data_IF_362946072724
#
_entry.id   IF_362946072724
#
_cell.length_a   1.000
_cell.length_b   1.000
_cell.length_c   1.000
_cell.angle_alpha   90.00
_cell.angle_beta   90.00
_cell.angle_gamma   90.00
#
_symmetry.space_group_name_H-M   'P 1'
#
loop_
_entity.id
_entity.type
_entity.pdbx_description
1 polymer ?
#
# COMPACT_ATOMS: atom_id res chain seq x y z
N UNK A 1 16.84 -10.57 -14.02
CA UNK A 1 16.22 -9.17 -14.67
C UNK A 1 15.51 -10.14 -15.95
N UNK A 2 14.38 -9.43 -15.39
CA UNK A 2 12.68 -10.46 -16.67
C UNK A 2 12.29 -8.78 -17.82
N UNK A 3 11.35 -9.27 -18.32
CA UNK A 3 10.46 -8.94 -18.66
C UNK A 3 8.98 -9.14 -18.36
N UNK A 4 7.89 -8.03 -18.10
CA UNK A 4 7.19 -8.60 -17.02
C UNK A 4 5.87 -7.36 -17.31
N UNK A 5 4.79 -7.58 -17.15
CA UNK A 5 3.48 -6.68 -17.10
C UNK A 5 2.93 -7.19 -15.94
N UNK A 6 2.61 -5.52 -15.22
CA UNK A 6 2.37 -5.41 -14.50
C UNK A 6 1.04 -5.71 -13.96
N UNK A 7 0.54 -6.67 -13.25
CA UNK A 7 -1.10 -7.25 -13.20
C UNK A 7 -1.97 -7.12 -11.79
N UNK A 8 -0.24 -6.24 -11.04
CA UNK A 8 -1.39 -5.99 -9.47
C UNK A 8 -0.30 -4.78 -8.84
N UNK A 9 -1.12 -4.05 -8.03
CA UNK A 9 -0.66 -2.49 -7.60
C UNK A 9 -1.23 -2.28 -6.12
N UNK A 10 -0.36 -2.73 -5.10
CA UNK A 10 -0.97 -2.32 -3.42
C UNK A 10 -0.21 -1.59 -2.48
N UNK A 11 -0.55 -0.90 -1.97
CA UNK A 11 -0.35 -0.39 -1.17
C UNK A 11 -0.05 -1.09 0.15
N UNK A 12 1.23 -1.26 0.95
CA UNK A 12 1.38 -1.95 1.80
C UNK A 12 2.22 -1.07 2.48
N UNK A 13 1.83 -1.79 4.17
CA UNK A 13 2.72 -1.00 5.02
C UNK A 13 4.06 -2.09 5.22
N UNK A 14 5.54 -1.41 5.54
CA UNK A 14 6.47 -2.78 5.78
C UNK A 14 7.14 -2.09 6.57
N UNK A 15 8.41 -2.83 7.54
CA UNK A 15 9.22 -2.42 8.40
C UNK A 15 10.75 -2.60 7.70
N UNK A 16 11.73 -1.70 7.60
CA UNK A 16 12.91 -2.11 6.96
C UNK A 16 13.45 -1.27 8.20
N UNK A 17 14.31 -2.52 9.08
CA UNK A 17 14.88 -2.26 10.35
C UNK A 17 14.13 -1.60 11.36
N UNK A 18 14.23 -0.27 11.70
CA UNK A 18 13.72 0.16 12.95
C UNK A 18 12.44 1.70 12.31
N UNK A 19 12.87 1.57 11.03
CA UNK A 19 11.86 2.43 10.17
C UNK A 19 10.30 1.64 9.74
N UNK A 20 9.43 1.98 10.19
CA UNK A 20 7.94 2.20 9.38
C UNK A 20 7.43 2.84 8.06
N UNK A 21 7.29 2.47 7.25
CA UNK A 21 7.34 3.09 6.05
C UNK A 21 5.77 2.23 5.08
N UNK A 22 5.13 3.16 4.17
CA UNK A 22 4.27 2.97 3.34
C UNK A 22 4.74 3.33 2.23
N UNK A 23 4.37 1.87 1.34
CA UNK A 23 5.34 1.16 0.14
C UNK A 23 4.47 0.99 -0.86
N UNK A 24 4.58 0.23 -2.09
CA UNK A 24 4.10 -0.32 -3.06
C UNK A 24 4.15 -1.99 -2.82
N UNK A 25 3.46 -2.49 -3.36
CA UNK A 25 3.48 -4.36 -3.83
C UNK A 25 3.37 -4.38 -5.49
N UNK A 26 3.67 -4.85 -5.80
CA UNK A 26 4.02 -4.64 -7.58
C UNK A 26 3.63 -5.85 -7.66
N UNK A 27 2.82 -6.54 -8.09
CA UNK A 27 2.49 -7.81 -8.89
C UNK A 27 2.90 -8.23 -10.63
N UNK A 28 3.94 -8.40 -10.52
CA UNK A 28 4.57 -9.06 -12.47
C UNK A 28 3.84 -10.44 -12.73
N UNK A 29 3.41 -10.45 -13.98
CA UNK A 29 3.16 -11.44 -14.75
C UNK A 29 4.61 -11.65 -15.46
N UNK A 30 5.51 -12.10 -15.40
CA UNK A 30 6.82 -12.80 -16.04
C UNK A 30 6.93 -13.38 -17.05
N UNK A 31 7.10 -12.68 -18.22
CA UNK A 31 6.68 -13.35 -19.95
C UNK A 31 7.90 -13.72 -20.39
N UNK A 32 9.02 -13.19 -19.67
CA UNK A 32 10.49 -13.38 -19.99
C UNK A 32 11.58 -13.13 -19.14
N UNK A 33 12.44 -14.28 -19.00
CA UNK A 33 13.72 -13.51 -18.43
C UNK A 33 14.89 -13.97 -18.89
N UNK A 34 16.11 -13.24 -18.30
CA UNK A 34 17.78 -13.53 -19.09
C UNK A 34 18.35 -13.81 -17.72
N UNK A 35 18.33 -13.69 -16.34
CA UNK A 35 19.30 -13.93 -15.28
C UNK A 35 18.38 -13.71 -13.82
N UNK A 36 18.72 -15.17 -13.33
CA UNK A 36 17.89 -15.30 -11.81
C UNK A 36 17.08 -15.69 -12.22
N UNK A 37 17.01 -17.08 -11.02
CA UNK A 37 15.59 -18.21 -10.84
C UNK A 37 14.17 -17.05 -10.24
N UNK A 38 13.84 -16.72 -11.62
CA UNK A 38 12.48 -15.96 -11.72
C UNK A 38 11.78 -16.87 -11.91
N UNK A 39 10.28 -16.74 -11.13
CA UNK A 39 9.25 -17.51 -11.59
C UNK A 39 8.30 -16.95 -12.90
N UNK A 40 7.12 -17.16 -12.97
CA UNK A 40 6.28 -16.68 -14.14
C UNK A 40 5.50 -15.77 -13.35
N UNK A 41 5.29 -15.30 -12.11
CA UNK A 41 4.84 -14.45 -11.04
C UNK A 41 5.72 -14.18 -10.48
N UNK A 42 5.79 -12.85 -10.05
CA UNK A 42 6.84 -11.88 -8.92
C UNK A 42 6.13 -10.71 -8.43
N UNK A 43 6.65 -10.80 -7.19
CA UNK A 43 6.05 -9.90 -6.26
C UNK A 43 7.35 -8.29 -6.09
N UNK A 44 7.23 -7.38 -6.15
CA UNK A 44 8.26 -6.27 -5.60
C UNK A 44 7.69 -5.81 -4.52
N UNK A 45 8.61 -5.12 -3.97
CA UNK A 45 8.14 -4.16 -2.79
C UNK A 45 9.13 -3.18 -3.15
N UNK A 46 8.68 -2.17 -3.35
CA UNK A 46 8.95 -0.76 -3.24
C UNK A 46 9.13 0.25 -1.97
N UNK A 47 9.64 0.68 -1.76
CA UNK A 47 9.75 1.43 -0.22
C UNK A 47 9.75 2.98 -0.68
N UNK A 48 8.63 3.70 -0.17
CA UNK A 48 8.77 4.80 -0.35
C UNK A 48 10.29 5.40 0.14
N UNK A 49 10.84 6.00 -1.41
CA UNK A 49 11.86 6.84 -1.35
C UNK A 49 12.23 7.47 -2.32
N UNK A 50 13.69 8.01 -2.10
CA UNK A 50 14.30 8.71 -3.28
C UNK A 50 14.55 7.61 -4.40
N UNK A 51 14.41 6.68 -4.02
CA UNK A 51 15.29 5.19 -5.28
C UNK A 51 13.91 4.43 -5.72
N UNK A 52 12.81 4.93 -5.31
CA UNK A 52 11.80 4.07 -5.55
C UNK A 52 11.35 4.13 -7.39
N UNK A 53 11.13 3.42 -8.16
CA UNK A 53 10.15 2.96 -9.39
C UNK A 53 8.93 2.95 -9.39
N UNK A 54 8.77 4.09 -10.25
CA UNK A 54 7.05 4.00 -10.06
C UNK A 54 6.68 2.80 -11.55
N UNK A 55 6.01 1.78 -10.92
CA UNK A 55 4.94 1.03 -12.10
C UNK A 55 4.13 1.15 -12.18
N UNK A 56 3.56 1.09 -13.19
CA UNK A 56 1.85 1.29 -13.65
C UNK A 56 1.12 0.10 -14.20
N UNK A 57 -0.03 -0.16 -13.55
CA UNK A 57 -0.78 -0.68 -13.74
C UNK A 57 -0.90 -1.41 -15.57
N UNK A 58 -0.92 -2.69 -15.91
CA UNK A 58 -1.23 -3.25 -17.47
C UNK A 58 0.63 -2.58 -18.54
N UNK A 59 0.80 -2.07 -17.83
CA UNK A 59 2.33 -1.67 -18.31
C UNK A 59 3.31 -2.78 -18.32
N UNK A 60 4.16 -3.05 -19.30
CA UNK A 60 4.97 -3.46 -19.78
C UNK A 60 6.33 -2.93 -19.19
N UNK A 61 7.30 -3.84 -18.39
CA UNK A 61 8.43 -3.02 -18.00
C UNK A 61 9.27 -4.10 -18.46
N UNK A 62 10.82 -3.95 -18.69
CA UNK A 62 12.08 -4.84 -18.96
C UNK A 62 12.77 -4.45 -17.31
N UNK A 63 12.73 -5.13 -15.93
CA UNK A 63 13.24 -5.03 -14.85
C UNK A 63 14.20 -5.61 -14.37
N UNK A 64 15.12 -4.55 -13.77
CA UNK A 64 16.49 -4.85 -12.43
C UNK A 64 16.02 -5.33 -11.17
N UNK A 65 15.54 -6.57 -10.90
CA UNK A 65 14.83 -6.99 -9.68
C UNK A 65 16.14 -7.71 -9.03
N UNK A 66 16.24 -6.95 -7.57
CA UNK A 66 17.22 -7.43 -6.54
C UNK A 66 16.45 -8.40 -5.90
N UNK A 67 17.11 -9.49 -5.37
CA UNK A 67 16.34 -10.04 -3.78
C UNK A 67 16.91 -9.24 -2.40
N UNK A 68 16.40 -9.31 -1.44
CA UNK A 68 16.83 -8.59 -0.53
C UNK A 68 17.72 -9.85 0.26
N UNK A 69 18.84 -9.44 1.06
CA UNK A 69 19.66 -10.34 0.95
C UNK A 69 19.94 -11.00 2.98
N UNK A 70 18.68 -10.09 3.22
CA UNK A 70 18.28 -9.96 4.44
C UNK A 70 17.20 -11.19 4.86
N UNK A 71 16.32 -10.75 3.66
CA UNK A 71 14.58 -11.83 3.25
C UNK A 71 14.57 -11.88 1.86
N UNK A 72 15.44 -13.52 1.83
CA UNK A 72 14.84 -13.79 0.26
C UNK A 72 13.68 -14.33 -0.28
N UNK A 73 12.55 -13.92 0.78
CA UNK A 73 11.34 -13.85 0.15
C UNK A 73 10.88 -12.69 -0.47
N UNK A 74 11.82 -11.44 -0.26
CA UNK A 74 11.54 -10.24 -0.67
C UNK A 74 12.16 -9.76 -1.97
N UNK A 75 11.79 -9.02 -3.32
CA UNK A 75 12.26 -8.75 -4.88
C UNK A 75 12.32 -6.97 -4.24
N UNK A 76 13.21 -6.04 -5.07
CA UNK A 76 12.76 -4.98 -5.12
C UNK A 76 12.98 -4.53 -6.35
N UNK A 77 13.08 -3.20 -7.10
CA UNK A 77 13.42 -2.92 -8.00
C UNK A 77 13.41 -0.99 -7.71
N UNK A 78 14.51 -0.22 -8.63
CA UNK A 78 15.32 0.51 -8.20
C UNK A 78 15.00 1.76 -8.88
N UNK A 79 14.88 3.04 -9.36
CA UNK A 79 15.31 3.69 -10.43
C UNK A 79 17.05 3.56 -10.26
N UNK A 80 17.63 3.36 -9.56
CA UNK A 80 18.97 3.52 -9.81
C UNK A 80 19.54 2.00 -10.20
N UNK A 81 18.41 1.01 -10.64
CA UNK A 81 18.53 0.36 -11.88
C UNK A 81 17.90 0.45 -12.93
N UNK A 82 18.78 -0.36 -14.08
CA UNK A 82 18.29 0.13 -15.47
C UNK A 82 16.85 -0.25 -15.69
N UNK A 83 16.21 -0.57 -14.79
CA UNK A 83 14.47 -0.46 -15.29
C UNK A 83 14.01 0.13 -15.87
N UNK A 84 13.47 -0.18 -16.88
CA UNK A 84 12.83 0.73 -18.12
C UNK A 84 11.29 0.04 -18.87
N UNK A 85 10.19 0.94 -18.97
CA UNK A 85 9.13 0.33 -20.57
C UNK A 85 9.50 0.05 -21.10
N UNK A 86 10.42 0.77 -21.96
CA UNK A 86 11.27 0.06 -23.27
C UNK A 86 12.36 0.42 -23.18
N UNK A 87 12.97 -0.90 -23.86
CA UNK A 87 14.27 -1.60 -24.21
C UNK A 87 14.49 -1.77 -25.55
N UNK A 88 15.72 -0.91 -25.85
CA UNK A 88 15.28 -0.81 -27.51
C UNK A 88 16.07 -2.01 -28.01
N UNK A 89 15.90 -2.73 -29.36
CA UNK A 89 16.02 -3.33 -30.64
C UNK A 89 17.28 -4.18 -29.60
N UNK A 90 18.03 -3.15 -29.81
CA UNK A 90 20.12 -3.43 -30.02
C UNK A 90 19.88 -3.69 -28.60
N UNK A 91 19.68 -3.12 -27.36
CA UNK A 91 20.08 -3.52 -25.87
C UNK A 91 19.59 -5.08 -25.73
N UNK A 92 17.88 -5.30 -26.39
CA UNK A 92 17.29 -6.51 -26.26
C UNK A 92 17.77 -7.48 -26.40
N UNK A 93 18.68 -7.28 -27.99
CA UNK A 93 20.01 -8.35 -28.77
C UNK A 93 20.82 -8.63 -27.93
N UNK A 94 21.35 -7.34 -27.46
CA UNK A 94 22.49 -7.58 -26.46
C UNK A 94 22.86 -8.40 -25.29
N UNK A 95 21.35 -8.69 -24.71
CA UNK A 95 21.28 -9.36 -23.81
C UNK A 95 20.72 -10.89 -23.79
N UNK A 96 21.22 -11.38 -25.15
CA UNK A 96 20.85 -12.25 -25.80
C UNK A 96 19.75 -13.03 -25.68
N UNK A 97 19.70 -14.36 -26.11
CA UNK A 97 18.32 -15.26 -25.93
C UNK A 97 17.48 -15.41 -24.74
N UNK A 98 16.26 -14.54 -24.24
CA UNK A 98 15.55 -14.97 -23.35
C UNK A 98 14.42 -16.69 -22.41
N UNK A 99 14.85 -17.15 -21.67
CA UNK A 99 13.99 -17.56 -21.05
C UNK A 99 12.19 -17.36 -20.94
N UNK A 100 11.62 -18.06 -21.97
CA UNK A 100 10.53 -17.78 -21.73
C UNK A 100 9.63 -18.77 -20.93
N UNK A 101 8.89 -17.65 -19.70
CA UNK A 101 8.41 -18.35 -19.08
C UNK A 101 6.44 -18.31 -19.48
N UNK A 102 6.00 -16.95 -19.73
CA UNK A 102 4.80 -17.03 -19.87
C UNK A 102 4.21 -17.15 -21.64
N UNK A 103 3.60 -18.27 -22.24
CA UNK A 103 3.10 -18.12 -23.80
C UNK A 103 2.36 -17.08 -23.93
N UNK A 104 1.40 -17.26 -23.04
CA UNK A 104 -0.25 -16.21 -22.43
C UNK A 104 -0.07 -14.94 -22.46
N UNK A 105 -0.03 -14.44 -24.15
CA UNK A 105 -0.15 -12.63 -23.53
C UNK A 105 -1.68 -12.40 -23.73
N UNK A 106 -2.34 -12.87 -22.92
CA UNK A 106 -3.80 -12.54 -22.59
C UNK A 106 -3.46 -10.75 -22.37
N UNK A 107 -4.22 -10.37 -22.84
CA UNK A 107 -4.13 -8.37 -22.27
C UNK A 107 -4.82 -8.57 -20.80
N UNK A 108 -3.91 -7.63 -20.37
CA UNK A 108 -4.32 -6.82 -18.76
C UNK A 108 -5.42 -6.91 -18.91
N UNK A 109 -6.95 -6.71 -17.97
CA UNK A 109 -8.21 -6.07 -18.13
C UNK A 109 -7.80 -5.14 -17.17
N UNK A 110 -8.14 -4.07 -17.70
CA UNK A 110 -8.40 -2.83 -17.25
C UNK A 110 -8.54 -2.61 -15.76
N UNK A 111 -7.60 -1.65 -15.06
CA UNK A 111 -7.92 -1.24 -13.85
C UNK A 111 -9.68 -1.61 -13.46
N UNK A 112 -10.83 -1.67 -12.15
CA UNK A 112 -11.53 -1.84 -12.08
C UNK A 112 -11.97 -0.81 -10.96
N UNK A 113 -13.19 0.23 -11.17
CA UNK A 113 -13.37 1.27 -9.84
C UNK A 113 -13.29 0.71 -8.64
N UNK A 114 -14.12 -0.44 -8.61
CA UNK A 114 -14.12 -1.31 -7.27
C UNK A 114 -12.40 -1.57 -6.98
N UNK A 115 -11.63 -1.79 -7.71
CA UNK A 115 -9.92 -2.23 -6.90
C UNK A 115 -9.22 -0.98 -6.76
N UNK A 116 -9.92 0.26 -7.58
CA UNK A 116 -8.57 1.83 -7.56
C UNK A 116 -9.57 2.15 -6.59
N UNK A 117 -10.67 2.13 -6.08
CA UNK A 117 -11.27 2.55 -4.85
C UNK A 117 -10.86 1.88 -3.44
N UNK A 118 -10.68 0.50 -3.65
CA UNK A 118 -9.94 -0.58 -2.43
C UNK A 118 -8.99 -0.08 -2.17
N UNK A 119 -8.03 0.08 -3.98
CA UNK A 119 -6.73 0.96 -3.27
C UNK A 119 -5.97 1.97 -2.09
N UNK A 120 -6.98 2.95 -2.92
CA UNK A 120 -7.26 4.13 -2.35
C UNK A 120 -7.52 3.98 -0.59
N UNK A 121 -8.62 3.50 -0.26
CA UNK A 121 -8.93 3.09 1.00
C UNK A 121 -7.71 2.47 1.79
N UNK A 122 -7.60 1.19 1.17
CA UNK A 122 -6.01 0.84 2.16
C UNK A 122 -4.75 1.61 2.27
N UNK A 123 -4.74 2.61 1.10
CA UNK A 123 -3.48 3.75 1.21
C UNK A 123 -3.86 4.83 2.38
N UNK A 124 -5.30 5.03 2.54
CA UNK A 124 -6.08 5.80 3.76
C UNK A 124 -5.98 4.75 5.01
N UNK A 125 -6.08 4.25 5.11
CA UNK A 125 -5.95 3.18 6.25
C UNK A 125 -4.53 3.32 6.58
N UNK A 126 -3.63 2.72 5.77
CA UNK A 126 -1.95 2.85 6.51
C UNK A 126 -1.50 4.58 6.61
N UNK A 127 -1.97 5.62 6.02
CA UNK A 127 -1.86 6.62 5.94
C UNK A 127 -2.15 7.04 7.62
N UNK A 128 -2.87 6.51 8.01
CA UNK A 128 -3.74 7.27 9.02
C UNK A 128 -2.93 6.45 10.05
N UNK A 129 -2.83 5.33 10.01
CA UNK A 129 -2.43 4.41 10.85
C UNK A 129 -0.67 5.22 11.36
N UNK A 130 -0.10 5.14 10.19
CA UNK A 130 0.91 6.04 10.34
C UNK A 130 1.34 7.71 10.86
N UNK A 131 0.49 8.26 10.34
CA UNK A 131 0.58 9.62 10.75
C UNK A 131 -0.30 9.79 12.54
N UNK A 132 -1.11 9.12 13.17
CA UNK A 132 -1.66 9.02 13.92
C UNK A 132 -0.78 8.15 14.97
N UNK A 133 0.22 7.19 14.96
CA UNK A 133 1.13 6.57 15.63
C UNK A 133 2.95 7.58 15.77
N UNK A 134 2.46 7.97 14.84
CA UNK A 134 4.06 9.26 14.97
C UNK A 134 3.19 10.49 15.88
N UNK A 135 2.05 10.91 15.41
CA UNK A 135 1.42 11.76 16.47
C UNK A 135 1.51 11.66 17.82
N UNK A 136 0.98 10.30 18.21
CA UNK A 136 0.80 9.73 19.43
C UNK A 136 2.31 9.44 19.98
N UNK A 137 3.18 8.91 19.22
CA UNK A 137 4.95 8.70 19.79
C UNK A 137 5.33 9.93 19.87
N UNK A 138 5.23 11.01 19.45
CA UNK A 138 5.62 12.72 19.48
C UNK A 138 5.46 13.25 20.84
N UNK A 139 3.79 12.20 21.18
CA UNK A 139 3.64 12.90 22.42
C UNK A 139 4.56 12.34 23.50
N UNK A 140 5.58 11.84 23.82
CA UNK A 140 6.14 10.64 24.92
C UNK A 140 5.90 10.49 25.92
N UNK A 141 6.75 10.43 26.94
CA UNK A 141 5.77 10.22 28.55
C UNK A 141 4.91 11.45 29.03
N UNK A 142 4.42 12.23 28.43
CA UNK A 142 4.09 13.52 28.08
C UNK A 142 2.30 13.40 29.39
N UNK A 143 2.53 14.50 29.95
CA UNK A 143 0.48 14.19 31.15
C UNK A 143 0.09 14.75 29.42
N UNK A 144 -0.16 14.60 28.71
CA UNK A 144 -0.60 14.88 27.47
C UNK A 144 -1.16 13.40 26.79
N UNK A 145 0.21 13.29 26.77
CA UNK A 145 -0.46 11.27 26.61
C UNK A 145 -1.44 10.64 27.66
N UNK A 146 -0.91 11.05 28.81
CA UNK A 146 -1.86 10.20 29.84
C UNK A 146 -3.08 10.78 30.12
N UNK A 147 -3.22 11.48 29.37
CA UNK A 147 -4.63 12.64 29.53
C UNK A 147 -5.58 12.42 28.40
N UNK A 148 -4.78 11.89 27.48
CA UNK A 148 -5.14 11.19 26.05
C UNK A 148 -5.80 9.87 26.11
N UNK A 149 -5.13 9.14 26.65
CA UNK A 149 -5.62 7.30 26.98
C UNK A 149 -6.60 7.19 27.97
N UNK A 150 -6.58 8.10 29.31
CA UNK A 150 -7.51 8.07 30.06
C UNK A 150 -8.75 8.83 29.14
N UNK A 151 -8.86 9.82 28.62
CA UNK A 151 -10.06 10.48 27.67
C UNK A 151 -10.33 9.16 26.48
N UNK A 152 -9.76 8.67 26.07
CA UNK A 152 -10.14 7.54 25.48
C UNK A 152 -10.94 6.53 25.89
N UNK A 153 -10.02 6.32 27.10
CA UNK A 153 -10.80 4.81 27.75
C UNK A 153 -11.95 5.34 28.46
N UNK A 154 -11.89 6.56 28.90
CA UNK A 154 -13.73 7.16 29.47
C UNK A 154 -14.46 7.22 27.75
N UNK A 155 -14.45 7.54 27.24
CA UNK A 155 -14.90 7.84 25.66
C UNK A 155 -15.49 6.44 25.43
N UNK A 156 -15.00 5.05 25.91
CA UNK A 156 -14.92 3.75 25.19
C UNK A 156 -16.20 3.39 25.97
N UNK A 157 -15.88 3.11 26.86
CA UNK A 157 -16.96 3.25 28.40
C UNK A 157 -18.07 3.86 28.31
N UNK A 158 -18.38 4.70 28.62
CA UNK A 158 -19.42 5.90 28.01
C UNK A 158 -19.65 5.45 26.69
N UNK A 159 -19.55 5.05 25.60
CA UNK A 159 -20.28 4.50 24.38
C UNK A 159 -20.43 3.28 24.63
N UNK A 160 -20.01 2.42 25.02
CA UNK A 160 -21.04 0.96 25.22
C UNK A 160 -21.96 1.24 26.38
N UNK A 161 -22.14 2.25 27.64
CA UNK A 161 -22.96 2.41 28.60
C UNK A 161 -24.17 2.84 27.75
N UNK A 162 -23.93 3.45 26.60
CA UNK A 162 -25.05 4.52 26.08
C UNK A 162 -25.25 3.45 24.74
N UNK A 163 -24.56 2.56 24.51
CA UNK A 163 -25.32 1.34 23.24
C UNK A 163 -26.04 0.53 24.06
N UNK A 164 -25.88 0.20 25.14
CA UNK A 164 -26.56 -0.56 25.95
C UNK A 164 -27.75 -0.44 26.45
N UNK A 165 -27.89 1.20 27.19
CA UNK A 165 -28.68 1.67 27.11
C UNK A 165 -30.18 1.80 26.16
N UNK A 166 -29.27 2.60 25.23
CA UNK A 166 -30.18 2.47 23.91
C UNK A 166 -30.93 1.41 23.41
N UNK A 167 -30.33 0.09 23.76
CA UNK A 167 -30.51 -1.46 23.01
C UNK A 167 -31.61 -1.72 23.82
N UNK A 168 -31.72 -1.01 24.95
CA UNK A 168 -32.86 -1.60 26.27
C UNK A 168 -33.96 -0.93 25.74
N UNK A 169 -33.61 0.54 25.33
CA UNK A 169 -34.92 1.31 25.64
C UNK A 169 -35.18 0.88 23.73
N UNK A 170 -36.36 -0.26 23.59
CA UNK A 170 -36.56 -0.54 22.17
C UNK A 170 -37.41 0.75 20.99
N UNK A 171 -37.44 1.41 21.46
CA UNK A 171 -38.42 2.86 20.80
C UNK A 171 -37.61 3.33 19.92
N UNK A 172 -35.82 3.48 20.73
CA UNK A 172 -35.03 4.48 19.76
C UNK A 172 -34.25 3.68 18.64
N UNK A 173 -34.58 3.10 17.79
CA UNK A 173 -33.44 2.13 17.04
C UNK A 173 -33.02 2.86 15.66
N UNK A 174 -33.25 4.00 15.62
CA UNK A 174 -32.60 5.33 14.45
C UNK A 174 -31.63 5.74 15.62
N UNK A 175 -32.05 6.23 16.65
CA UNK A 175 -30.84 6.63 17.45
C UNK A 175 -29.42 5.57 17.33
N UNK A 176 -29.88 4.38 18.08
CA UNK A 176 -28.79 3.26 17.77
C UNK A 176 -27.96 2.78 16.88
N UNK A 177 -28.95 3.38 15.23
CA UNK A 177 -28.11 3.10 14.28
C UNK A 177 -27.34 4.42 13.63
N UNK A 178 -28.11 5.82 14.02
CA UNK A 178 -26.71 7.15 14.07
C UNK A 178 -25.57 6.84 15.03
N UNK A 179 -25.75 6.48 16.19
CA UNK A 179 -24.74 5.83 17.22
C UNK A 179 -23.64 5.48 16.66
N UNK A 180 -24.03 4.16 15.76
CA UNK A 180 -23.59 2.96 15.37
C UNK A 180 -22.29 3.62 13.90
N UNK A 181 -23.60 4.13 13.29
CA UNK A 181 -22.98 5.02 11.88
C UNK A 181 -21.92 5.95 12.37
N UNK A 182 -22.00 6.63 13.57
CA UNK A 182 -21.37 8.05 14.25
C UNK A 182 -19.81 7.52 13.89
N UNK A 183 -19.03 6.33 14.90
CA UNK A 183 -17.70 6.23 14.53
C UNK A 183 -16.99 5.60 13.11
N UNK A 184 -18.18 5.23 12.12
CA UNK A 184 -17.75 5.00 10.79
C UNK A 184 -17.49 5.67 9.82
N UNK A 185 -18.52 6.64 10.39
CA UNK A 185 -18.17 8.01 9.53
C UNK A 185 -16.90 9.23 10.15
N UNK A 186 -16.46 9.30 11.45
CA UNK A 186 -15.58 9.33 11.58
C UNK A 186 -14.35 8.46 11.16
N UNK A 187 -14.45 7.34 11.20
CA UNK A 187 -13.54 6.77 10.83
C UNK A 187 -13.06 6.57 9.00
N UNK A 188 -14.30 6.88 8.34
CA UNK A 188 -13.78 6.90 6.89
C UNK A 188 -13.02 8.76 6.35
N UNK A 189 -13.59 9.23 7.70
CA UNK A 189 -12.96 10.71 8.10
C UNK A 189 -11.74 10.55 8.35
N UNK A 190 -11.00 9.93 8.72
CA UNK A 190 -9.67 10.11 9.11
C UNK A 190 -9.20 8.78 7.75
N UNK A 191 -9.52 8.45 7.35
CA UNK A 191 -8.76 7.62 6.19
C UNK A 191 -8.77 8.47 4.89
N UNK A 192 -9.89 9.25 4.70
CA UNK A 192 -10.20 10.13 3.48
C UNK A 192 -9.11 11.14 4.15
N UNK A 193 -8.90 12.34 5.42
CA UNK A 193 -8.16 12.94 5.79
C UNK A 193 -6.22 12.20 5.48
N UNK A 194 -6.15 10.86 5.62
CA UNK A 194 -5.04 9.97 5.69
C UNK A 194 -4.35 10.21 4.29
N UNK A 195 -5.40 9.67 3.49
CA UNK A 195 -5.06 9.59 1.94
C UNK A 195 -4.87 10.82 1.50
N UNK A 196 -5.64 12.21 1.76
CA UNK A 196 -5.22 13.53 1.30
C UNK A 196 -3.57 13.67 1.67
N UNK A 197 -3.25 13.76 3.08
CA UNK A 197 -2.16 13.61 3.65
C UNK A 197 -0.69 13.09 2.57
N UNK A 198 -0.92 12.43 1.83
CA UNK A 198 -0.27 11.15 1.69
C UNK A 198 -0.22 12.13 0.06
N UNK A 199 -1.53 12.17 -0.59
CA UNK A 199 -1.38 12.86 -2.11
C UNK A 199 -0.59 13.94 -1.68
N UNK A 200 -0.36 15.10 -0.91
CA UNK A 200 -0.44 16.50 -1.14
C UNK A 200 1.64 16.19 -0.68
N UNK A 201 2.06 15.28 0.15
CA UNK A 201 3.08 14.86 0.14
C UNK A 201 3.76 14.42 -0.94
N UNK A 202 4.64 15.28 -1.59
CA UNK A 202 5.45 15.06 -2.66
C UNK A 202 6.36 13.40 -3.16
N UNK A 203 7.03 13.20 -1.64
CA UNK A 203 7.34 12.23 -1.96
C UNK A 203 6.98 10.91 -1.77
N UNK A 204 4.98 11.16 -1.83
CA UNK A 204 4.36 9.83 -1.82
C UNK A 204 3.34 9.53 -2.02
N UNK A 205 2.70 10.83 -2.93
CA UNK A 205 1.94 11.24 -4.07
C UNK A 205 1.83 10.32 -5.16
N UNK A 206 3.03 9.83 -5.63
CA UNK A 206 3.04 8.15 -6.57
C UNK A 206 2.42 7.57 -6.61
N UNK A 207 1.36 7.36 -4.95
CA UNK A 207 1.38 5.83 -4.45
C UNK A 207 -0.24 5.96 -4.59
N UNK A 208 -0.31 7.06 -4.82
CA UNK A 208 -2.12 7.76 -4.98
C UNK A 208 -2.56 7.14 -6.73
N UNK A 209 -1.35 6.56 -6.77
CA UNK A 209 -1.86 6.31 -8.39
C UNK A 209 -1.68 5.29 -8.99
#
# INVERSE_FOLDING_TARGET
>A
MFEGTVTNVWPVFFRIGDLETIGNSYTFRVDARWKGAIEDRLTLLDAAGNCSFRFTWGQVYTVFAVQDPADRSRWSATICSPTTEDLSYEDRKSLGPPVQLSTRHDPIPPETLVHSAARRFVLGVHALRYFARDWYEGLGDSESRVVLEYSLAALCCGYLLAALHLARLRRWRWLLALYVCLPFVLFLSGVAWGYTAVVRNPMASYMAY
#
